data_IF_005147052058
#
_entry.id   IF_005147052058
#
_cell.length_a   1.000
_cell.length_b   1.000
_cell.length_c   1.000
_cell.angle_alpha   90.00
_cell.angle_beta   90.00
_cell.angle_gamma   90.00
#
_symmetry.space_group_name_H-M   'P 1'
#
loop_
_entity.id
_entity.type
_entity.pdbx_description
1 polymer ?
#
# COMPACT_ATOMS: atom_id res chain seq x y z
N UNK A 1 6.49 -11.67 -5.46
CA UNK A 1 4.84 -12.87 -5.81
C UNK A 1 4.33 -12.83 -6.82
N UNK A 2 4.12 -13.91 -7.38
CA UNK A 2 3.39 -13.87 -8.62
C UNK A 2 1.76 -14.53 -7.96
N UNK A 3 0.83 -14.38 -9.26
CA UNK A 3 -0.55 -14.83 -8.97
C UNK A 3 -1.42 -15.38 -9.99
N UNK A 4 -2.32 -16.30 -9.92
CA UNK A 4 -2.58 -16.99 -11.12
C UNK A 4 -4.24 -16.98 -10.42
N UNK A 5 -5.28 -16.65 -11.36
CA UNK A 5 -7.13 -16.95 -11.05
C UNK A 5 -7.17 -15.74 -9.76
N UNK A 6 -6.05 -14.73 -9.79
CA UNK A 6 -6.47 -14.12 -8.49
C UNK A 6 -6.28 -14.18 -7.40
N UNK A 7 -5.28 -15.43 -7.56
CA UNK A 7 -4.61 -16.07 -6.19
C UNK A 7 -3.35 -16.19 -6.12
N UNK A 8 -3.02 -16.12 -4.93
CA UNK A 8 -1.24 -16.61 -4.52
C UNK A 8 -0.66 -17.90 -5.03
N UNK A 9 0.63 -17.59 -6.32
CA UNK A 9 0.54 -18.88 -6.91
C UNK A 9 1.99 -19.75 -6.15
N UNK A 10 2.75 -18.18 -5.76
CA UNK A 10 4.12 -18.62 -5.64
C UNK A 10 4.65 -17.42 -5.20
N UNK A 11 5.34 -17.47 -3.88
CA UNK A 11 5.91 -16.74 -2.50
C UNK A 11 7.45 -16.47 -2.78
N UNK A 12 7.91 -15.69 -3.49
CA UNK A 12 9.67 -15.34 -2.67
C UNK A 12 9.69 -14.67 -1.87
N UNK A 13 10.58 -15.33 -0.54
CA UNK A 13 10.90 -14.54 0.37
C UNK A 13 12.48 -14.01 0.69
N UNK A 14 12.59 -12.44 0.19
CA UNK A 14 13.59 -11.94 -0.05
C UNK A 14 14.75 -12.43 1.47
N UNK A 15 14.86 -12.63 2.54
CA UNK A 15 15.19 -12.65 4.03
C UNK A 15 15.92 -14.66 3.82
N UNK A 16 15.26 -15.25 3.27
CA UNK A 16 15.90 -16.56 3.47
C UNK A 16 16.39 -16.73 1.91
N UNK A 17 16.04 -15.82 0.76
CA UNK A 17 16.15 -16.34 -0.88
C UNK A 17 15.98 -17.86 -1.15
N UNK A 18 14.36 -17.65 -0.52
CA UNK A 18 13.59 -19.28 -1.06
C UNK A 18 12.70 -18.97 -1.75
N UNK A 19 11.44 -20.10 -2.32
CA UNK A 19 10.46 -19.50 -2.77
C UNK A 19 9.58 -20.47 -2.34
N UNK A 20 8.20 -19.88 -2.24
CA UNK A 20 7.24 -20.81 -1.24
C UNK A 20 5.94 -21.03 -2.54
N UNK A 21 5.64 -22.30 -2.74
CA UNK A 21 4.62 -22.96 -3.19
C UNK A 21 3.48 -22.69 -2.50
N UNK A 22 2.14 -21.81 -2.83
CA UNK A 22 1.06 -22.01 -2.48
C UNK A 22 0.48 -22.89 -2.68
N UNK A 23 0.25 -23.36 -4.51
CA UNK A 23 -0.56 -24.56 -4.53
C UNK A 23 0.55 -25.71 -4.97
N UNK A 24 -0.23 -27.01 -5.31
CA UNK A 24 0.46 -27.75 -5.55
C UNK A 24 1.34 -27.45 -7.13
N UNK A 25 0.22 -27.15 -7.85
CA UNK A 25 0.66 -26.64 -9.13
C UNK A 25 2.14 -25.69 -9.56
N UNK A 26 2.19 -25.20 -8.18
CA UNK A 26 3.69 -24.40 -8.36
C UNK A 26 4.77 -24.83 -7.70
N UNK A 27 5.11 -26.28 -7.37
CA UNK A 27 6.32 -26.71 -6.72
C UNK A 27 7.17 -27.14 -8.51
N UNK A 28 6.50 -27.29 -8.92
CA UNK A 28 7.99 -27.70 -10.10
C UNK A 28 8.57 -25.88 -10.71
N UNK A 29 7.15 -24.80 -10.70
CA UNK A 29 8.63 -23.87 -10.72
C UNK A 29 9.04 -23.35 -9.65
N UNK A 30 8.77 -23.40 -8.21
CA UNK A 30 10.04 -23.45 -7.20
C UNK A 30 11.43 -24.52 -7.68
N UNK A 31 10.85 -25.37 -7.76
CA UNK A 31 11.64 -26.35 -7.27
C UNK A 31 13.20 -26.44 -8.68
N UNK A 32 12.70 -25.74 -10.21
CA UNK A 32 12.87 -25.29 -11.55
C UNK A 32 14.03 -24.22 -11.07
N UNK A 33 12.99 -22.66 -10.18
CA UNK A 33 13.90 -21.51 -10.05
C UNK A 33 14.92 -21.88 -9.01
N UNK A 34 14.39 -22.74 -7.61
CA UNK A 34 15.59 -22.78 -6.45
C UNK A 34 16.98 -23.60 -7.42
N UNK A 35 17.04 -24.63 -7.95
CA UNK A 35 17.70 -24.97 -8.96
C UNK A 35 19.03 -24.18 -9.98
N UNK A 36 18.18 -23.15 -9.96
CA UNK A 36 18.54 -22.54 -11.32
C UNK A 36 19.69 -21.31 -10.44
N UNK A 37 21.48 -21.42 -10.52
CA UNK A 37 21.83 -20.04 -9.76
C UNK A 37 21.64 -19.25 -10.59
N UNK A 38 21.68 -18.70 -11.90
CA UNK A 38 21.88 -17.65 -12.64
C UNK A 38 20.20 -16.67 -12.21
N UNK A 39 19.29 -17.95 -12.18
CA UNK A 39 18.09 -17.13 -11.91
C UNK A 39 17.94 -16.65 -10.47
N UNK A 40 18.84 -17.64 -9.30
CA UNK A 40 18.94 -16.63 -7.83
C UNK A 40 19.55 -15.97 -8.14
N UNK A 41 20.96 -15.65 -8.67
CA UNK A 41 21.36 -14.59 -8.53
C UNK A 41 21.10 -13.57 -9.25
N UNK A 42 20.09 -13.35 -9.99
CA UNK A 42 19.53 -12.38 -11.03
C UNK A 42 18.45 -11.74 -9.83
N UNK A 43 17.29 -12.63 -9.32
CA UNK A 43 16.67 -12.09 -8.23
C UNK A 43 16.86 -11.54 -7.33
N UNK A 44 18.05 -12.33 -6.61
CA UNK A 44 18.58 -11.48 -5.79
C UNK A 44 19.40 -9.59 -5.85
N UNK A 45 19.84 -9.80 -7.21
CA UNK A 45 20.36 -8.58 -7.23
C UNK A 45 18.73 -7.54 -7.84
N UNK A 46 18.23 -7.98 -8.35
CA UNK A 46 16.90 -7.29 -8.74
C UNK A 46 16.33 -6.44 -7.26
N UNK A 47 16.43 -7.60 -6.32
CA UNK A 47 15.56 -6.71 -4.90
C UNK A 47 16.15 -6.10 -4.18
N UNK A 48 17.63 -6.65 -3.77
CA UNK A 48 18.76 -5.71 -3.27
C UNK A 48 19.43 -4.46 -3.87
N UNK A 49 19.49 -4.73 -5.18
CA UNK A 49 19.92 -3.55 -5.91
C UNK A 49 19.26 -2.78 -7.16
N UNK A 50 18.41 -3.20 -7.95
CA UNK A 50 18.14 -2.69 -9.12
C UNK A 50 17.12 -2.00 -8.44
N UNK A 51 16.18 -2.65 -7.79
CA UNK A 51 14.83 -1.71 -7.62
C UNK A 51 14.86 -0.91 -6.84
N UNK A 52 16.28 -0.70 -5.95
CA UNK A 52 16.12 0.50 -4.88
C UNK A 52 16.72 1.52 -6.05
N UNK A 53 17.69 1.55 -6.70
CA UNK A 53 18.39 2.31 -7.26
C UNK A 53 17.35 3.03 -8.69
N UNK A 54 16.72 1.99 -9.06
CA UNK A 54 15.53 2.60 -10.27
C UNK A 54 14.77 3.06 -9.08
N UNK A 55 14.20 3.21 -8.23
CA UNK A 55 13.59 3.87 -6.88
C UNK A 55 13.80 5.13 -6.85
N UNK A 56 15.44 5.47 -6.36
CA UNK A 56 16.00 6.63 -6.54
C UNK A 56 15.73 7.74 -7.66
N UNK A 57 15.82 7.09 -8.21
CA UNK A 57 16.23 7.65 -9.76
C UNK A 57 14.47 7.93 -10.57
N UNK A 58 14.02 7.60 -10.01
CA UNK A 58 12.53 7.83 -10.35
C UNK A 58 11.97 8.88 -9.60
N UNK A 59 12.72 8.49 -7.87
CA UNK A 59 12.26 9.85 -7.09
C UNK A 59 12.72 10.77 -7.47
N UNK A 60 14.13 11.26 -7.84
CA UNK A 60 15.21 11.74 -8.47
C UNK A 60 14.68 12.93 -9.84
N UNK A 61 14.28 11.93 -10.39
CA UNK A 61 13.92 13.22 -11.93
C UNK A 61 12.48 12.97 -11.70
N UNK A 62 11.69 11.85 -11.70
CA UNK A 62 10.15 12.02 -11.36
C UNK A 62 9.14 13.43 -10.43
N UNK A 63 7.98 13.56 -11.40
CA UNK A 63 7.16 14.74 -10.30
C UNK A 63 6.79 13.96 -9.23
N UNK A 64 7.01 13.25 -8.22
CA UNK A 64 7.12 12.59 -6.98
C UNK A 64 7.71 12.82 -6.09
N UNK A 65 7.91 13.97 -5.76
CA UNK A 65 7.70 15.37 -4.89
C UNK A 65 7.45 16.27 -4.88
N UNK A 66 6.25 16.03 -5.40
CA UNK A 66 4.77 17.35 -5.22
C UNK A 66 4.02 17.35 -3.92
N UNK A 67 4.12 18.19 -3.91
CA UNK A 67 2.65 18.32 -2.33
C UNK A 67 1.88 19.43 -2.65
N UNK A 68 0.73 19.11 -2.55
CA UNK A 68 -0.96 19.61 -2.82
C UNK A 68 -1.33 19.62 -1.41
N UNK A 69 -1.39 20.63 -1.02
CA UNK A 69 -2.40 20.57 0.98
C UNK A 69 -4.19 20.40 0.20
N UNK A 70 -4.82 19.16 1.08
CA UNK A 70 -5.78 19.19 0.84
C UNK A 70 -6.59 20.46 1.21
N UNK A 71 -7.69 20.84 0.09
CA UNK A 71 -9.05 20.90 -0.04
C UNK A 71 -9.90 20.42 1.24
N UNK A 72 -10.57 20.88 2.25
CA UNK A 72 -11.09 20.35 3.64
C UNK A 72 -12.82 21.48 3.17
N UNK A 73 -13.63 20.18 3.43
CA UNK A 73 -14.92 20.46 3.13
C UNK A 73 -15.73 19.90 4.38
N UNK A 74 -16.43 20.84 5.40
CA UNK A 74 -17.28 19.97 6.66
C UNK A 74 -18.97 20.72 5.73
N UNK A 75 -19.70 19.04 5.92
CA UNK A 75 -20.83 19.03 5.77
C UNK A 75 -22.04 18.69 7.05
N UNK A 76 -22.84 19.33 7.17
CA UNK A 76 -24.04 18.97 8.55
C UNK A 76 -24.69 18.43 7.92
N UNK A 77 -25.37 17.20 8.32
CA UNK A 77 -25.93 16.11 8.06
C UNK A 77 -27.75 16.40 9.01
N UNK A 78 -28.62 16.97 8.52
CA UNK A 78 -29.47 17.22 9.21
C UNK A 78 -30.25 16.10 9.83
N UNK A 79 -30.17 15.86 11.21
CA UNK A 79 -31.47 15.07 11.77
C UNK A 79 -32.38 14.95 11.17
N UNK A 80 -32.81 13.90 10.18
CA UNK A 80 -34.37 13.63 10.28
C UNK A 80 -35.01 12.68 11.89
N UNK A 81 -36.39 12.76 12.16
CA UNK A 81 -36.96 13.24 13.37
C UNK A 81 -36.39 12.45 14.53
N UNK A 82 -35.51 11.74 14.66
CA UNK A 82 -34.86 10.69 15.66
C UNK A 82 -33.39 10.52 15.45
N UNK A 83 -32.23 10.86 15.04
CA UNK A 83 -31.24 10.75 15.15
C UNK A 83 -30.24 12.00 15.28
N UNK A 84 -29.23 11.87 16.44
CA UNK A 84 -28.45 13.55 16.18
C UNK A 84 -28.22 13.81 14.65
N UNK A 85 -27.59 15.07 14.89
CA UNK A 85 -27.12 15.61 13.70
C UNK A 85 -25.31 15.25 13.55
N UNK A 86 -25.38 14.79 12.41
CA UNK A 86 -23.71 13.70 11.64
C UNK A 86 -23.24 15.33 11.25
N UNK A 87 -21.79 15.20 11.21
CA UNK A 87 -20.84 15.94 10.45
C UNK A 87 -20.18 14.90 9.56
N UNK A 88 -19.81 15.68 8.49
CA UNK A 88 -18.99 14.60 7.12
C UNK A 88 -17.95 15.78 6.73
N UNK A 89 -17.01 15.20 7.14
CA UNK A 89 -15.08 15.96 6.05
C UNK A 89 -15.21 14.98 4.86
N UNK A 90 -15.18 16.49 3.84
CA UNK A 90 -14.50 15.75 2.49
C UNK A 90 -13.22 16.37 2.77
N UNK A 91 -12.13 15.89 2.07
CA UNK A 91 -10.83 16.03 1.90
C UNK A 91 -10.78 15.82 0.46
N UNK A 92 -10.31 16.86 -0.42
CA UNK A 92 -9.79 16.68 -1.66
C UNK A 92 -8.75 17.13 -2.23
N UNK A 93 -8.39 17.02 -3.73
CA UNK A 93 -7.27 17.80 -4.68
C UNK A 93 -5.84 17.72 -3.86
N UNK A 94 -5.39 16.70 -2.91
CA UNK A 94 -4.22 16.28 -2.30
C UNK A 94 -3.69 15.48 -3.12
N UNK A 95 -1.94 15.88 -2.58
CA UNK A 95 -1.04 14.40 -3.30
C UNK A 95 -0.62 14.97 -2.18
N UNK A 96 0.66 13.85 -1.33
CA UNK A 96 0.17 12.12 -1.71
C UNK A 96 -1.00 11.71 -1.05
N UNK A 97 -1.85 10.70 -1.51
CA UNK A 97 -2.84 9.82 -1.52
C UNK A 97 -2.89 9.76 0.12
N UNK A 98 -1.76 9.61 1.09
CA UNK A 98 -1.98 9.75 2.76
C UNK A 98 -1.97 10.89 3.17
N UNK A 99 -3.08 10.48 4.12
CA UNK A 99 -3.80 11.51 4.83
C UNK A 99 -4.08 11.32 6.10
N UNK A 100 -4.17 11.71 6.80
CA UNK A 100 -4.60 11.26 8.48
C UNK A 100 -6.21 12.58 8.94
N UNK A 101 -7.06 12.35 9.43
CA UNK A 101 -8.06 12.92 9.48
C UNK A 101 -8.49 12.83 11.07
N UNK A 102 -8.87 13.53 11.95
CA UNK A 102 -9.04 13.53 13.36
C UNK A 102 -9.57 14.41 13.33
N UNK A 103 -11.13 14.08 14.58
CA UNK A 103 -11.93 14.82 15.10
C UNK A 103 -11.46 15.13 16.24
N UNK A 104 -11.88 16.43 16.44
CA UNK A 104 -11.69 16.97 18.28
C UNK A 104 -12.69 17.69 18.77
N UNK A 105 -13.08 17.32 19.71
CA UNK A 105 -14.28 18.09 20.37
C UNK A 105 -13.65 19.59 21.46
N UNK A 106 -13.91 20.37 21.34
CA UNK A 106 -13.85 21.56 22.60
C UNK A 106 -11.64 21.50 22.62
N UNK A 107 -11.29 21.34 21.36
CA UNK A 107 -9.63 20.87 21.71
C UNK A 107 -9.35 19.56 22.97
N UNK A 108 -10.19 18.78 22.75
CA UNK A 108 -9.53 17.73 23.88
C UNK A 108 -9.94 16.16 23.02
N UNK A 109 -8.84 15.91 22.71
CA UNK A 109 -8.71 14.81 22.36
C UNK A 109 -8.88 14.41 20.94
N UNK A 110 -9.12 12.85 19.97
CA UNK A 110 -9.81 12.56 19.40
C UNK A 110 -11.09 12.12 19.60
N UNK A 111 -12.27 12.60 18.98
CA UNK A 111 -13.35 11.83 19.30
C UNK A 111 -13.66 10.13 18.70
N UNK A 112 -13.50 9.33 20.02
CA UNK A 112 -13.49 7.76 19.27
C UNK A 112 -14.46 7.54 18.22
N UNK A 113 -14.04 6.68 17.28
CA UNK A 113 -14.93 6.26 16.22
C UNK A 113 -16.51 5.72 16.55
N UNK A 114 -17.78 6.65 16.95
CA UNK A 114 -19.03 6.37 17.00
C UNK A 114 -19.69 5.38 15.52
N UNK A 115 -18.98 4.43 15.45
CA UNK A 115 -20.03 4.07 14.36
C UNK A 115 -21.30 4.02 13.72
#
# INVERSE_FOLDING_TARGET
QDRFDGKDFIIYDETTQTFTAVVPQAVYSKLRWEADPVFKLYIKNLFEQDCVDWLKDYIQYGKVKRKVPPEVRLFQKKAGHSAGSGVTCHVTGFYPREVEVTWLRDGQGPLEEGV
#
